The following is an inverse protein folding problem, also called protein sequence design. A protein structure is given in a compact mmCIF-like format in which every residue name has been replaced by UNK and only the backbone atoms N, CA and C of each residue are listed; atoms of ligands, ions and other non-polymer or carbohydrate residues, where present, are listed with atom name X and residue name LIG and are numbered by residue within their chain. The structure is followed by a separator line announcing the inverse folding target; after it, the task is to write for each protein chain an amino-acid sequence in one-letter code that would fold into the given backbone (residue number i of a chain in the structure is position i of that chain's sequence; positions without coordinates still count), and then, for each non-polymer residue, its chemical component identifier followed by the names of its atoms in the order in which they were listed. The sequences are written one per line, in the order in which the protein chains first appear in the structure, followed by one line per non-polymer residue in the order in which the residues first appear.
data_IF_194482196482
#
_entry.id   IF_194482196482
#
_cell.length_a   1.000
_cell.length_b   1.000
_cell.length_c   1.000
_cell.angle_alpha   90.00
_cell.angle_beta   90.00
_cell.angle_gamma   90.00
#
_symmetry.space_group_name_H-M   'P 1'
#
loop_
_entity.id
_entity.type
_entity.pdbx_description
1 polymer ?
#
# COMPACT_ATOMS: atom_id res chain seq x y z
N UNK A 1 27.38 28.49 7.80
CA UNK A 1 26.84 27.76 6.71
C UNK A 1 25.05 27.42 6.93
N UNK A 2 23.88 27.98 6.31
CA UNK A 2 23.03 28.17 6.39
C UNK A 2 22.75 26.34 6.42
N UNK A 3 22.06 26.02 7.62
CA UNK A 3 21.88 24.42 7.49
C UNK A 3 20.64 24.13 6.27
N UNK A 4 21.14 23.38 5.06
CA UNK A 4 20.87 22.76 4.20
C UNK A 4 19.61 21.82 4.71
N UNK A 5 18.42 21.98 4.59
CA UNK A 5 17.08 21.33 4.91
C UNK A 5 17.46 19.87 4.53
N UNK A 6 17.58 18.65 5.33
CA UNK A 6 17.65 17.61 5.11
C UNK A 6 16.76 17.21 4.10
N UNK A 7 17.27 16.15 3.23
CA UNK A 7 15.87 16.33 2.17
C UNK A 7 14.98 15.14 2.76
N UNK A 8 13.89 15.75 2.55
CA UNK A 8 12.15 14.97 2.71
C UNK A 8 12.57 13.69 2.61
N UNK A 9 11.90 12.93 3.42
CA UNK A 9 12.05 11.31 3.11
C UNK A 9 11.52 11.25 1.43
N UNK A 10 11.99 10.63 0.66
CA UNK A 10 11.72 10.73 -0.63
C UNK A 10 10.82 8.69 -0.53
N UNK A 11 9.38 8.95 -0.27
CA UNK A 11 8.82 7.65 0.00
C UNK A 11 8.04 7.48 -1.19
N UNK A 12 8.78 6.73 -1.76
CA UNK A 12 8.32 6.02 -3.23
C UNK A 12 7.88 4.47 -2.57
N UNK A 13 6.15 4.56 -3.07
CA UNK A 13 5.43 3.28 -3.17
C UNK A 13 5.30 3.17 -4.40
N UNK A 14 5.04 1.80 -4.38
CA UNK A 14 5.29 0.68 -5.66
C UNK A 14 4.15 0.14 -5.15
N UNK A 15 2.93 -0.23 -6.50
CA UNK A 15 2.04 -1.16 -6.01
C UNK A 15 1.80 -1.77 -7.30
N UNK A 16 1.90 -3.95 -6.88
CA UNK A 16 2.31 -3.97 -8.13
C UNK A 16 0.56 -4.63 -7.77
N UNK A 17 0.58 -4.62 -9.46
CA UNK A 17 -1.00 -4.69 -9.67
C UNK A 17 -1.60 -6.89 -10.19
N UNK A 18 -2.28 -7.19 -9.59
CA UNK A 18 -2.40 -8.43 -9.69
C UNK A 18 -2.64 -8.97 -11.54
N UNK A 19 -2.75 -10.18 -11.51
CA UNK A 19 -2.44 -10.30 -13.11
C UNK A 19 -3.30 -11.53 -12.49
N UNK A 20 -4.62 -11.61 -13.75
CA UNK A 20 -5.93 -12.78 -13.91
C UNK A 20 -6.38 -12.25 -12.47
N UNK A 21 -7.19 -11.78 -11.93
CA UNK A 21 -8.34 -11.79 -10.68
C UNK A 21 -9.41 -12.53 -11.10
N UNK A 22 -10.00 -13.36 -10.50
CA UNK A 22 -11.12 -14.70 -10.41
C UNK A 22 -12.13 -13.58 -9.43
N UNK A 23 -12.93 -13.68 -9.30
CA UNK A 23 -14.14 -12.93 -8.80
C UNK A 23 -13.35 -13.92 -7.84
N UNK A 24 -14.55 -13.80 -5.98
CA UNK A 24 -14.14 -14.16 -4.99
C UNK A 24 -13.02 -15.08 -4.30
N UNK A 25 -11.90 -14.83 -5.39
CA UNK A 25 -10.89 -15.33 -4.88
C UNK A 25 -10.06 -14.44 -4.20
N UNK A 26 -8.59 -14.73 -3.76
CA UNK A 26 -7.53 -14.22 -3.22
C UNK A 26 -6.81 -13.46 -4.72
N UNK A 27 -6.71 -12.21 -4.86
CA UNK A 27 -6.31 -11.35 -5.77
C UNK A 27 -4.58 -12.02 -5.82
N UNK A 28 -4.14 -12.28 -7.03
CA UNK A 28 -2.93 -13.24 -7.41
C UNK A 28 -2.27 -12.63 -9.11
N UNK A 29 -0.76 -11.72 -8.60
CA UNK A 29 0.21 -12.02 -7.56
C UNK A 29 -0.49 -10.87 -6.69
N UNK A 30 -0.74 -11.37 -5.20
CA UNK A 30 -0.95 -10.32 -3.91
C UNK A 30 -0.73 -8.86 -4.26
N UNK A 31 -1.35 -7.95 -3.77
CA UNK A 31 -1.03 -6.78 -3.84
C UNK A 31 0.38 -6.44 -2.72
N UNK A 32 1.06 -5.54 -3.28
CA UNK A 32 2.45 -5.41 -2.62
C UNK A 32 2.61 -4.02 -2.37
N UNK A 33 2.63 -3.85 -1.40
CA UNK A 33 3.62 -1.92 -1.35
C UNK A 33 4.75 -1.96 -0.58
N UNK A 34 5.57 -1.34 -1.33
CA UNK A 34 6.80 -0.83 -1.30
C UNK A 34 7.37 0.22 -0.41
N UNK A 35 7.34 0.89 0.74
CA UNK A 35 8.07 1.74 1.55
C UNK A 35 9.52 2.19 1.44
N UNK A 36 10.43 2.81 0.45
CA UNK A 36 11.66 3.41 0.45
C UNK A 36 11.90 4.43 1.29
N UNK A 37 12.64 4.59 2.20
CA UNK A 37 13.04 6.02 2.75
C UNK A 37 14.71 5.56 3.34
N UNK A 38 15.34 6.92 3.30
CA UNK A 38 16.95 6.99 3.58
C UNK A 38 17.30 6.57 4.85
N UNK A 39 17.78 5.96 5.29
CA UNK A 39 18.67 5.26 6.92
C UNK A 39 19.13 6.02 7.28
N UNK A 40 19.63 7.20 7.02
CA UNK A 40 19.91 8.32 7.57
C UNK A 40 18.99 9.71 8.25
N UNK A 41 17.81 9.28 7.62
CA UNK A 41 16.70 9.91 8.55
C UNK A 41 16.03 8.78 9.00
N UNK A 42 16.58 8.70 10.20
CA UNK A 42 16.04 7.92 10.85
C UNK A 42 14.62 7.89 11.31
N UNK A 43 13.42 7.26 10.90
CA UNK A 43 11.87 7.37 11.11
C UNK A 43 12.46 6.90 12.66
N UNK A 44 13.27 6.01 13.22
CA UNK A 44 13.58 5.54 14.76
C UNK A 44 13.05 6.15 15.35
N UNK A 45 12.91 7.94 15.67
CA UNK A 45 12.57 8.81 16.31
C UNK A 45 10.99 9.43 16.23
N UNK A 46 10.55 9.15 15.38
CA UNK A 46 8.98 9.36 15.48
C UNK A 46 7.91 8.47 14.92
N UNK A 47 7.95 7.03 14.94
CA UNK A 47 7.39 5.47 14.30
C UNK A 47 6.85 5.22 15.16
N UNK A 48 5.57 5.05 15.83
CA UNK A 48 5.53 4.11 16.05
C UNK A 48 4.68 3.37 15.29
N UNK A 49 3.47 2.32 15.45
CA UNK A 49 3.80 1.46 14.33
C UNK A 49 3.00 1.68 13.37
N UNK A 50 3.97 1.50 12.56
CA UNK A 50 3.78 1.59 10.74
C UNK A 50 3.06 0.88 9.72
N UNK A 51 1.89 0.83 9.76
CA UNK A 51 0.80 -0.22 8.69
C UNK A 51 0.17 0.64 7.59
N UNK A 52 0.08 -0.08 7.06
CA UNK A 52 -0.63 -0.03 5.03
C UNK A 52 -2.37 -0.37 5.22
N UNK A 53 -2.70 1.02 4.46
CA UNK A 53 -4.12 0.47 3.83
C UNK A 53 -4.50 0.21 2.92
N UNK A 54 -4.96 -0.63 2.03
CA UNK A 54 -5.20 -0.81 0.78
C UNK A 54 -7.10 -0.34 0.35
N UNK A 55 -7.32 0.53 -0.46
CA UNK A 55 -8.27 1.27 -0.76
C UNK A 55 -8.86 0.37 -2.56
N UNK A 56 -9.77 -0.83 -2.82
CA UNK A 56 -9.92 -0.59 -4.16
C UNK A 56 -11.14 0.62 -4.61
N UNK A 57 -10.55 0.69 -5.78
CA UNK A 57 -11.60 1.87 -6.55
C UNK A 57 -11.86 1.46 -7.82
N UNK A 58 -13.07 2.30 -8.34
CA UNK A 58 -13.52 1.96 -9.16
C UNK A 58 -12.55 3.05 -10.58
N UNK A 59 -12.65 3.14 -11.92
CA UNK A 59 -12.11 3.96 -12.79
C UNK A 59 -12.27 4.89 -12.87
N UNK A 60 -13.23 5.74 -11.79
CA UNK A 60 -13.46 7.17 -11.68
C UNK A 60 -13.07 7.03 -10.41
N UNK A 61 -12.50 6.73 -10.06
CA UNK A 61 -11.77 6.65 -8.61
C UNK A 61 -12.88 6.69 -7.10
N UNK A 62 -13.80 6.41 -7.61
CA UNK A 62 -15.09 5.53 -6.59
C UNK A 62 -14.46 4.24 -5.96
N UNK A 63 -14.85 4.85 -4.52
CA UNK A 63 -13.94 3.51 -3.32
C UNK A 63 -15.38 2.54 -4.00
N UNK A 64 -15.32 1.52 -3.99
CA UNK A 64 -16.17 0.02 -4.30
C UNK A 64 -16.69 0.07 -2.65
N UNK A 65 -18.04 -0.47 -2.91
CA UNK A 65 -18.66 -0.64 -1.53
C UNK A 65 -18.10 -2.09 -0.88
N UNK A 66 -18.17 -1.74 0.48
CA UNK A 66 -17.57 -2.74 1.51
C UNK A 66 -18.36 -4.03 1.39
N UNK A 67 -19.57 -4.38 0.57
CA UNK A 67 -19.78 -5.29 0.29
C UNK A 67 -19.56 -6.43 -1.06
N UNK A 68 -18.58 -5.27 -2.12
CA UNK A 68 -17.82 -5.85 -3.36
C UNK A 68 -16.55 -6.20 -2.98
N UNK A 69 -15.95 -6.17 -2.17
CA UNK A 69 -14.73 -6.53 -1.71
C UNK A 69 -15.17 -7.79 -0.26
N UNK A 70 -14.02 -8.32 -0.22
CA UNK A 70 -13.69 -8.89 1.21
C UNK A 70 -12.52 -9.49 1.39
N UNK A 71 -11.58 -9.60 2.77
CA UNK A 71 -10.13 -9.44 3.47
C UNK A 71 -10.04 -8.19 4.07
N UNK A 72 -8.42 -8.50 4.93
CA UNK A 72 -8.33 -6.93 5.44
C UNK A 72 -7.61 -6.21 4.29
N UNK A 73 -8.37 -4.90 4.62
CA UNK A 73 -7.74 -3.82 3.84
C UNK A 73 -6.48 -2.88 4.97
N UNK A 74 -5.85 -3.11 6.09
CA UNK A 74 -5.48 -3.15 6.84
C UNK A 74 -4.42 -4.07 6.97
N UNK A 75 -3.08 -3.77 6.82
CA UNK A 75 -1.56 -4.88 7.57
C UNK A 75 -0.66 -4.11 7.93
N UNK A 76 -0.33 -4.87 8.87
CA UNK A 76 1.30 -4.56 8.99
C UNK A 76 2.31 -4.57 7.92
N UNK A 77 3.80 -4.52 8.78
CA UNK A 77 4.60 -4.51 7.62
C UNK A 77 4.63 -5.96 7.15
N UNK A 78 5.19 -6.39 6.35
CA UNK A 78 5.38 -8.24 5.97
C UNK A 78 7.01 -8.48 6.50
N UNK A 79 7.44 -7.59 5.37
CA UNK A 79 9.41 -7.50 5.95
C UNK A 79 10.06 -5.94 5.68
N UNK A 80 11.02 -6.11 6.21
CA UNK A 80 12.08 -4.77 6.15
C UNK A 80 13.21 -5.17 5.99
N UNK A 81 13.88 -4.59 5.15
CA UNK A 81 15.09 -4.36 4.20
C UNK A 81 16.03 -3.69 3.82
N UNK A 82 17.45 -3.26 5.14
CA UNK A 82 17.72 -2.22 4.64
C UNK A 82 18.98 -2.71 3.75
N UNK A 83 19.51 -1.85 2.80
CA UNK A 83 20.77 -1.75 1.95
C UNK A 83 20.73 -0.73 1.46
N UNK A 84 22.61 -0.86 2.02
CA UNK A 84 22.95 0.80 2.13
C UNK A 84 22.62 1.73 3.20
N UNK A 85 21.62 3.15 2.54
CA UNK A 85 21.66 4.32 3.11
C UNK A 85 19.61 3.99 3.03
N UNK A 86 19.57 2.95 2.27
CA UNK A 86 18.20 2.43 1.87
C UNK A 86 17.10 1.52 3.02
N UNK A 87 16.31 2.57 3.45
CA UNK A 87 15.43 1.22 4.28
C UNK A 87 14.22 0.94 2.90
N UNK A 88 14.02 -0.55 2.85
CA UNK A 88 12.31 -0.81 2.33
C UNK A 88 11.71 -1.56 3.23
N UNK A 89 10.69 -1.14 3.08
CA UNK A 89 9.39 -1.63 4.02
C UNK A 89 8.49 -2.37 3.11
N UNK A 90 8.35 -3.72 2.71
CA UNK A 90 7.08 -4.30 2.49
C UNK A 90 5.78 -4.31 2.95
N UNK A 91 4.69 -4.34 2.24
CA UNK A 91 3.38 -4.49 2.78
C UNK A 91 2.81 -5.38 1.92
N UNK A 92 1.80 -6.33 2.48
CA UNK A 92 1.34 -6.88 1.63
C UNK A 92 -0.30 -7.53 2.14
N UNK A 93 -1.23 -7.56 0.84
CA UNK A 93 -2.70 -7.71 1.43
C UNK A 93 -2.66 -8.84 0.81
N UNK A 94 -2.85 -10.34 1.24
CA UNK A 94 -2.56 -11.53 0.92
C UNK A 94 -4.29 -11.85 0.84
N UNK A 95 -5.46 -11.62 1.62
CA UNK A 95 -6.83 -11.49 1.92
C UNK A 95 -7.70 -11.33 1.19
N UNK A 96 -7.30 -9.47 0.39
CA UNK A 96 -7.88 -9.27 -0.41
C UNK A 96 -8.28 -9.81 -1.68
N UNK A 97 -9.51 -9.74 -1.71
CA UNK A 97 -11.02 -10.52 -3.11
C UNK A 97 -11.59 -9.26 -3.28
N UNK A 98 -12.05 -9.04 -4.94
CA UNK A 98 -12.76 -8.25 -5.53
C UNK A 98 -13.99 -9.23 -5.69
N UNK A 99 -15.34 -9.14 -5.29
CA UNK A 99 -15.99 -9.52 -5.43
C UNK A 99 -17.40 -9.21 -7.20
N UNK A 100 -17.06 -8.06 -7.35
CA UNK A 100 -17.79 -7.47 -7.98
C UNK A 100 -16.35 -7.09 -9.30
N UNK A 101 -17.46 -8.01 -10.55
CA UNK A 101 -16.56 -7.78 -11.74
C UNK A 101 -16.50 -6.45 -12.31
N UNK A 102 -15.50 -6.43 -13.22
CA UNK A 102 -15.31 -4.86 -13.45
C UNK A 102 -13.72 -4.46 -13.77
N UNK A 103 -12.82 -3.06 -14.16
CA UNK A 103 -11.79 -2.53 -14.14
C UNK A 103 -11.53 -1.80 -13.16
N UNK A 104 -10.74 -2.38 -12.14
CA UNK A 104 -10.43 -1.25 -10.89
C UNK A 104 -9.35 -0.87 -10.89
N UNK A 105 -8.25 0.33 -9.83
CA UNK A 105 -7.50 0.27 -9.46
C UNK A 105 -7.52 -0.15 -7.93
N UNK A 106 -6.16 -0.31 -7.36
CA UNK A 106 -5.59 -0.14 -5.96
C UNK A 106 -4.78 0.79 -5.29
N UNK A 107 -5.37 2.04 -4.62
CA UNK A 107 -4.49 3.25 -3.83
C UNK A 107 -4.31 2.38 -2.55
N UNK A 108 -3.41 2.35 -2.18
CA UNK A 108 -2.49 2.04 -0.83
C UNK A 108 -1.89 3.40 -0.33
N UNK A 109 -1.90 3.42 0.84
CA UNK A 109 -1.87 4.34 1.58
C UNK A 109 -0.47 4.05 2.82
N UNK A 110 0.11 4.10 3.52
CA UNK A 110 0.91 4.02 4.45
C UNK A 110 1.35 5.02 5.00
N UNK A 111 0.94 4.85 6.43
CA UNK A 111 0.32 4.99 7.81
C UNK A 111 1.72 5.21 8.62
N UNK A 112 2.20 6.35 9.35
CA UNK A 112 2.74 5.85 10.77
C UNK A 112 1.65 6.64 11.70
N UNK A 113 1.70 5.65 12.79
CA UNK A 113 1.01 5.90 14.15
C UNK A 113 2.09 6.69 15.06
N UNK A 114 1.36 7.65 15.30
CA UNK A 114 2.25 8.11 16.64
C UNK A 114 1.31 8.43 17.94
N UNK A 115 1.63 8.80 19.12
CA UNK A 115 0.88 8.46 19.88
C UNK A 115 -0.45 9.96 19.71
N UNK A 116 -0.38 10.36 18.96
CA UNK A 116 -1.24 11.58 18.44
C UNK A 116 -2.26 11.28 17.64
N UNK A 117 -2.25 10.42 16.87
CA UNK A 117 -2.93 9.65 15.23
C UNK A 117 -2.07 8.98 14.38
N UNK A 118 -2.91 9.10 13.63
CA UNK A 118 -2.02 8.26 12.00
C UNK A 118 -1.64 9.69 11.09
N UNK A 119 -0.80 9.18 10.73
CA UNK A 119 -0.34 10.36 9.83
C UNK A 119 0.31 9.79 8.39
N UNK A 120 -0.21 9.87 7.29
CA UNK A 120 -0.32 9.26 5.88
C UNK A 120 1.54 9.82 5.41
N UNK A 121 2.28 8.61 5.22
CA UNK A 121 3.39 8.64 4.94
C UNK A 121 3.59 8.94 3.68
N UNK A 122 2.98 8.20 2.84
CA UNK A 122 2.99 8.20 1.18
C UNK A 122 1.36 7.66 1.14
N UNK A 123 1.09 7.52 -0.17
CA UNK A 123 0.25 6.87 -1.12
C UNK A 123 0.52 6.61 -2.37
N UNK A 124 0.28 5.12 -2.89
CA UNK A 124 0.52 5.36 -4.55
C UNK A 124 -0.77 4.81 -4.86
N UNK A 125 -0.86 4.29 -6.18
CA UNK A 125 -1.61 3.80 -7.30
C UNK A 125 -1.16 2.59 -7.74
N UNK A 126 -1.56 1.32 -7.66
CA UNK A 126 -2.18 0.19 -8.72
C UNK A 126 -1.68 0.59 -10.32
N UNK A 127 -1.30 -0.47 -11.14
CA UNK A 127 -2.24 0.03 -12.72
C UNK A 127 -3.61 -0.48 -12.57
N UNK A 128 -3.78 -0.14 -13.55
CA UNK A 128 -5.38 -0.64 -13.55
C UNK A 128 -5.64 -2.43 -13.93
N UNK A 129 -6.66 -2.74 -12.92
CA UNK A 129 -6.66 -4.50 -13.21
C UNK A 129 -7.92 -4.97 -13.58
N UNK A 130 -8.39 -5.85 -14.39
CA UNK A 130 -9.73 -6.49 -14.35
C UNK A 130 -10.10 -7.96 -13.44
N UNK A 131 -11.43 -7.82 -12.89
CA UNK A 131 -11.75 -8.84 -12.09
C UNK A 131 -13.15 -9.47 -12.94
N UNK A 132 -12.65 -10.55 -13.66
CA UNK A 132 -13.18 -11.56 -14.44
C UNK A 132 -14.21 -12.30 -13.38
N UNK A 133 -15.77 -12.23 -14.33
CA UNK A 133 -16.73 -13.29 -13.82
C UNK A 133 -16.24 -14.08 -14.89
N UNK A 134 -16.52 -15.51 -13.62
CA UNK A 134 -16.45 -16.98 -14.48
C UNK A 134 -18.18 -17.17 -14.94
N UNK A 135 -18.00 -17.72 -16.17
CA UNK A 135 -19.06 -18.30 -16.47
C UNK A 135 -19.20 -20.04 -15.68
#
# INVERSE_FOLDING_TARGET
MPDQPEPNPTVTITVQPPHDVKKDSPITPKIRARLQFNAKNSLKNQVGSIYATAVVRDMDETAIANSDYSGKMETEYQSKKTVGDKTNVTYAFPELCVRKAGTFRITVSIHSMDGSGSVVLGEARSEAFTVYQRN
#
